data_IF_400468170615
#
_entry.id   IF_400468170615
#
_cell.length_a   1.000
_cell.length_b   1.000
_cell.length_c   1.000
_cell.angle_alpha   90.00
_cell.angle_beta   90.00
_cell.angle_gamma   90.00
#
_symmetry.space_group_name_H-M   'P 1'
#
loop_
_entity.id
_entity.type
_entity.pdbx_description
1 polymer ?
#
# COMPACT_ATOMS: atom_id res chain seq x y z
N UNK A 1 -38.98 18.66 0.93
CA UNK A 1 -37.86 18.25 -0.01
C UNK A 1 -36.38 17.72 0.97
N UNK A 2 -36.52 17.02 0.13
CA UNK A 2 -35.07 16.08 1.22
C UNK A 2 -33.73 16.52 0.40
N UNK A 3 -33.26 17.14 1.20
CA UNK A 3 -32.06 17.56 0.05
C UNK A 3 -30.78 16.46 0.25
N UNK A 4 -30.50 15.98 -1.05
CA UNK A 4 -29.10 15.69 -0.74
C UNK A 4 -28.28 15.70 -0.68
N UNK A 5 -27.30 15.25 0.80
CA UNK A 5 -26.19 15.38 0.95
C UNK A 5 -25.29 14.26 0.14
N UNK A 6 -24.98 15.27 -1.26
CA UNK A 6 -24.03 14.97 -2.14
C UNK A 6 -22.66 14.46 -1.05
N UNK A 7 -22.72 13.49 -0.48
CA UNK A 7 -21.48 13.09 0.17
C UNK A 7 -19.99 12.51 -0.48
N UNK A 8 -20.19 13.43 -1.85
CA UNK A 8 -18.84 13.14 -2.31
C UNK A 8 -17.83 14.44 -2.53
N UNK A 9 -17.71 15.59 -1.70
CA UNK A 9 -16.97 16.44 -1.58
C UNK A 9 -15.75 15.73 -1.17
N UNK A 10 -14.35 15.32 -2.29
CA UNK A 10 -13.53 14.57 -1.55
C UNK A 10 -12.52 15.77 -0.97
N UNK A 11 -12.48 15.97 0.03
CA UNK A 11 -12.03 17.09 1.33
C UNK A 11 -10.35 16.80 0.16
N UNK A 12 -9.96 18.39 -0.34
CA UNK A 12 -8.07 17.83 -0.81
C UNK A 12 -7.73 17.33 0.64
N UNK A 13 -7.92 17.99 1.61
CA UNK A 13 -6.72 17.32 3.05
C UNK A 13 -6.56 15.90 3.02
N UNK A 14 -8.04 14.94 2.82
CA UNK A 14 -7.62 13.63 2.90
C UNK A 14 -7.24 13.22 1.30
N UNK A 15 -7.02 13.92 0.66
CA UNK A 15 -6.37 13.71 -1.01
C UNK A 15 -4.80 13.63 -0.39
N UNK A 16 -4.24 14.52 -0.21
CA UNK A 16 -3.22 14.67 0.47
C UNK A 16 -2.58 13.91 1.58
N UNK A 17 -3.32 13.96 2.86
CA UNK A 17 -2.99 12.58 3.61
C UNK A 17 -3.02 10.91 2.93
N UNK A 18 -3.81 10.88 1.90
CA UNK A 18 -3.85 9.40 1.02
C UNK A 18 -2.41 9.26 0.31
N UNK A 19 -2.59 10.16 -0.18
CA UNK A 19 -1.06 10.48 -0.85
C UNK A 19 0.37 10.11 -0.19
N UNK A 20 0.38 10.92 1.03
CA UNK A 20 1.20 11.12 2.23
C UNK A 20 1.24 9.60 2.49
N UNK A 21 0.33 8.74 2.99
CA UNK A 21 0.71 7.53 3.61
C UNK A 21 1.04 6.45 2.05
N UNK A 22 0.57 6.75 0.73
CA UNK A 22 1.22 5.97 -0.47
C UNK A 22 2.62 5.59 -0.22
N UNK A 23 2.86 7.09 0.10
CA UNK A 23 4.73 6.97 -0.18
C UNK A 23 5.36 6.43 1.15
N UNK A 24 4.64 6.68 2.42
CA UNK A 24 5.43 5.96 3.20
C UNK A 24 4.95 4.55 3.54
N UNK A 25 3.90 4.08 2.65
CA UNK A 25 3.91 2.32 2.68
C UNK A 25 5.56 1.45 1.87
N UNK A 26 5.79 2.57 0.59
CA UNK A 26 5.96 2.11 -0.02
C UNK A 26 7.80 2.10 0.83
N UNK A 27 7.91 3.34 1.09
CA UNK A 27 9.44 3.75 1.91
C UNK A 27 9.53 2.47 2.72
N UNK A 28 8.57 2.01 3.49
CA UNK A 28 8.61 1.01 4.85
C UNK A 28 8.75 -0.30 4.08
N UNK A 29 8.20 -0.35 3.22
CA UNK A 29 8.16 -2.12 2.16
C UNK A 29 9.42 -2.25 1.64
N UNK A 30 10.33 -1.58 1.07
CA UNK A 30 11.37 -1.18 0.31
C UNK A 30 11.11 -1.29 -1.09
N UNK A 31 10.07 -1.25 -1.44
CA UNK A 31 9.57 -1.15 -2.73
C UNK A 31 9.43 0.53 -3.36
N UNK A 32 9.97 1.24 -2.58
CA UNK A 32 10.29 2.86 -3.34
C UNK A 32 11.39 2.74 -4.24
N UNK A 33 11.05 3.06 -5.68
CA UNK A 33 11.55 3.12 -7.34
C UNK A 33 12.27 4.93 -7.18
N UNK A 34 13.59 4.49 -7.78
CA UNK A 34 14.02 6.04 -8.11
C UNK A 34 12.58 6.98 -8.71
N UNK A 35 11.71 6.52 -9.35
CA UNK A 35 10.82 7.41 -9.64
C UNK A 35 9.55 7.59 -8.64
N UNK A 36 9.15 7.17 -7.73
CA UNK A 36 9.16 6.89 -6.84
C UNK A 36 9.56 8.46 -5.67
N UNK A 37 10.39 8.37 -5.94
CA UNK A 37 11.00 9.19 -5.09
C UNK A 37 11.27 10.54 -5.94
N UNK A 38 11.82 10.45 -7.00
CA UNK A 38 11.41 11.96 -7.63
C UNK A 38 10.40 12.75 -7.87
N UNK A 39 8.80 11.58 -7.69
CA UNK A 39 7.36 12.05 -7.39
C UNK A 39 6.83 12.61 -6.35
N UNK A 40 7.68 11.83 -5.16
CA UNK A 40 7.95 12.43 -3.47
C UNK A 40 8.22 13.95 -3.85
N UNK A 41 9.65 13.99 -4.33
CA UNK A 41 10.10 15.29 -4.16
C UNK A 41 9.07 16.38 -4.82
N UNK A 42 8.75 16.46 -6.16
CA UNK A 42 7.79 16.75 -6.70
C UNK A 42 6.70 17.23 -5.98
N UNK A 43 5.87 16.65 -5.60
CA UNK A 43 4.93 16.85 -4.91
C UNK A 43 5.09 17.18 -3.47
N UNK A 44 6.21 16.83 -2.47
CA UNK A 44 6.64 18.16 -1.33
C UNK A 44 7.30 19.33 -1.53
N UNK A 45 7.41 19.70 -3.10
CA UNK A 45 7.37 21.24 -3.10
C UNK A 45 6.23 21.72 -3.78
N UNK A 46 5.26 20.85 -3.99
CA UNK A 46 4.36 21.93 -4.80
C UNK A 46 3.27 22.44 -3.72
N UNK A 47 3.10 21.86 -2.36
CA UNK A 47 2.47 22.69 -1.34
C UNK A 47 3.24 22.23 -0.06
N UNK A 48 3.37 23.69 1.16
CA UNK A 48 4.05 23.17 2.46
C UNK A 48 3.08 22.18 3.18
N UNK A 49 1.76 22.09 2.78
CA UNK A 49 1.37 21.53 3.18
C UNK A 49 1.18 19.77 3.40
N UNK A 50 1.57 19.48 1.78
CA UNK A 50 2.39 18.32 1.82
C UNK A 50 3.32 17.99 2.44
N UNK A 51 4.00 18.67 2.80
CA UNK A 51 5.24 18.18 3.91
C UNK A 51 5.02 17.87 5.36
N UNK A 52 3.76 19.30 6.10
CA UNK A 52 3.70 18.42 7.16
C UNK A 52 2.88 17.27 7.54
N UNK A 53 2.04 17.54 6.31
CA UNK A 53 1.08 16.08 6.85
C UNK A 53 1.99 14.53 6.09
N UNK A 54 3.39 14.69 5.51
CA UNK A 54 4.02 13.65 5.20
C UNK A 54 4.83 13.21 6.24
N UNK A 55 5.42 14.24 6.96
CA UNK A 55 6.18 14.76 8.43
C UNK A 55 5.52 14.16 9.90
N UNK A 56 4.51 13.93 9.96
CA UNK A 56 3.19 13.63 10.44
C UNK A 56 3.44 12.21 10.95
N UNK A 57 3.13 11.59 9.47
CA UNK A 57 2.52 10.24 9.10
C UNK A 57 4.26 9.81 9.67
N UNK A 58 4.96 10.09 9.27
CA UNK A 58 6.51 9.31 9.50
C UNK A 58 6.85 9.16 11.20
N UNK A 59 6.80 10.42 11.87
CA UNK A 59 6.30 10.92 13.18
C UNK A 59 5.33 9.64 13.67
N UNK A 60 4.57 9.49 13.49
CA UNK A 60 3.56 8.51 13.96
C UNK A 60 3.67 7.23 13.57
N UNK A 61 4.58 6.78 12.59
CA UNK A 61 5.01 5.41 12.46
C UNK A 61 6.42 5.25 13.35
N UNK A 62 7.16 6.20 13.47
CA UNK A 62 8.59 5.87 13.85
C UNK A 62 8.30 5.93 15.59
N UNK A 63 6.88 6.27 16.02
CA UNK A 63 6.36 6.31 17.53
C UNK A 63 5.86 4.24 17.51
N UNK A 64 5.16 4.52 16.52
CA UNK A 64 4.44 2.90 16.26
C UNK A 64 5.52 1.74 16.39
N UNK A 65 6.76 2.23 15.88
CA UNK A 65 7.85 0.90 15.33
C UNK A 65 8.44 0.77 17.34
N UNK A 66 8.94 1.95 17.66
CA UNK A 66 9.40 2.24 19.11
C UNK A 66 8.22 1.02 20.12
N UNK A 67 7.33 1.17 20.17
CA UNK A 67 5.99 0.66 21.11
C UNK A 67 6.32 -0.49 20.57
N UNK A 68 6.89 -1.16 19.58
CA UNK A 68 6.23 -2.67 18.75
C UNK A 68 7.57 -3.49 19.16
N UNK A 69 8.37 -2.59 19.52
CA UNK A 69 10.10 -3.08 20.11
C UNK A 69 10.18 -3.38 21.78
N UNK A 70 8.82 -2.65 21.65
CA UNK A 70 8.97 -2.83 23.39
C UNK A 70 8.38 -4.46 24.07
N UNK A 71 9.47 -5.45 24.78
CA UNK A 71 8.62 -6.55 24.94
C UNK A 71 7.70 -6.33 26.00
N UNK A 72 7.70 -5.49 26.22
CA UNK A 72 6.79 -5.45 27.91
C UNK A 72 5.42 -5.10 27.01
N UNK A 73 5.47 -3.98 26.46
CA UNK A 73 4.03 -3.98 25.79
C UNK A 73 3.74 -4.71 24.42
N UNK A 74 4.54 -5.43 24.09
CA UNK A 74 4.15 -6.52 23.48
C UNK A 74 3.65 -7.78 23.82
N UNK A 75 4.20 -7.97 25.18
CA UNK A 75 3.75 -9.14 26.20
C UNK A 75 2.26 -8.94 27.01
N UNK A 76 2.07 -7.69 27.11
CA UNK A 76 0.77 -7.14 27.20
C UNK A 76 -0.35 -7.45 26.31
N UNK A 77 0.05 -6.88 25.36
CA UNK A 77 -0.70 -7.02 24.28
C UNK A 77 -1.22 -8.19 23.85
N UNK A 78 -0.04 -9.53 23.83
CA UNK A 78 0.40 -10.58 23.86
C UNK A 78 -0.73 -11.45 24.92
N UNK A 79 -0.60 -10.73 25.80
CA UNK A 79 -1.39 -11.74 26.81
C UNK A 79 -3.05 -11.42 27.11
N UNK A 80 -3.25 -10.05 26.43
CA UNK A 80 -4.87 -9.09 26.17
C UNK A 80 -5.47 -9.95 24.78
N UNK A 81 -4.43 -10.13 23.43
CA UNK A 81 -5.26 -10.93 22.91
C UNK A 81 -5.22 -12.37 22.67
N UNK A 82 -4.48 -12.98 23.46
CA UNK A 82 -3.87 -14.06 23.64
C UNK A 82 -5.45 -14.27 24.55
N UNK A 83 -6.15 -14.14 25.44
CA UNK A 83 -7.09 -14.23 26.23
C UNK A 83 -8.71 -14.11 24.84
N UNK A 84 -8.31 -13.90 24.13
CA UNK A 84 -9.65 -13.96 22.76
C UNK A 84 -9.49 -14.79 22.08
N UNK A 85 -9.74 -16.30 22.98
CA UNK A 85 -9.97 -17.61 21.80
C UNK A 85 -10.54 -17.61 20.51
N UNK A 86 -9.64 -17.95 19.40
CA UNK A 86 -10.28 -18.77 18.76
C UNK A 86 -11.57 -18.92 18.53
N UNK A 87 -12.11 -17.95 17.83
CA UNK A 87 -13.56 -18.59 17.49
C UNK A 87 -13.63 -18.94 16.27
N UNK A 88 -14.02 -20.07 15.71
CA UNK A 88 -13.44 -20.59 14.32
C UNK A 88 -13.99 -20.23 13.01
N UNK A 89 -12.99 -19.19 12.26
CA UNK A 89 -13.20 -17.99 11.41
C UNK A 89 -12.72 -19.31 10.36
N UNK A 90 -13.46 -20.03 9.61
CA UNK A 90 -14.01 -20.81 7.96
C UNK A 90 -12.64 -20.73 7.38
N UNK A 91 -12.07 -21.60 7.57
CA UNK A 91 -10.80 -22.71 6.58
C UNK A 91 -11.14 -22.75 5.17
N UNK A 92 -12.69 -22.46 4.44
CA UNK A 92 -12.65 -21.91 3.38
C UNK A 92 -12.14 -20.57 2.17
N UNK A 93 -12.14 -19.81 3.38
CA UNK A 93 -11.08 -18.19 2.56
C UNK A 93 -9.80 -18.60 1.99
N UNK A 94 -8.78 -19.42 2.64
CA UNK A 94 -8.08 -20.29 2.13
C UNK A 94 -7.61 -20.92 0.59
N UNK A 95 -8.53 -20.91 0.65
CA UNK A 95 -8.63 -21.82 -1.04
C UNK A 95 -8.66 -20.51 -2.09
N UNK A 96 -9.43 -19.63 -1.71
CA UNK A 96 -9.64 -18.67 -2.91
C UNK A 96 -8.68 -18.16 -3.06
N UNK A 97 -7.10 -17.52 -2.18
CA UNK A 97 -6.67 -16.90 -2.04
C UNK A 97 -5.39 -17.98 -3.28
N UNK A 98 -5.31 -18.68 -3.50
CA UNK A 98 -4.52 -19.58 -4.07
C UNK A 98 -4.78 -19.56 -5.70
N UNK A 99 -6.37 -19.46 -5.75
CA UNK A 99 -6.63 -19.29 -6.75
C UNK A 99 -6.16 -17.75 -7.56
N UNK A 100 -6.78 -17.01 -7.18
CA UNK A 100 -6.00 -15.17 -7.39
C UNK A 100 -4.65 -15.57 -7.77
N UNK A 101 -3.59 -15.82 -7.09
CA UNK A 101 -2.48 -16.01 -7.55
C UNK A 101 -1.83 -16.47 -8.27
N UNK A 102 -2.58 -17.74 -8.84
CA UNK A 102 -2.25 -19.15 -10.09
C UNK A 102 -3.21 -18.04 -11.26
N UNK A 103 -3.78 -16.92 -11.22
CA UNK A 103 -4.52 -16.64 -12.62
C UNK A 103 -3.31 -15.22 -12.70
N UNK A 104 -3.06 -14.68 -11.65
CA UNK A 104 -2.10 -13.33 -11.38
C UNK A 104 -0.68 -14.04 -12.29
N UNK A 105 -0.02 -15.45 -11.85
CA UNK A 105 0.93 -15.63 -12.35
C UNK A 105 0.85 -15.81 -14.03
N UNK A 106 -0.09 -16.10 -14.14
CA UNK A 106 -0.50 -16.87 -15.67
C UNK A 106 -0.47 -15.46 -16.59
N UNK A 107 -0.83 -14.68 -16.05
CA UNK A 107 -1.12 -13.38 -16.93
C UNK A 107 0.03 -12.49 -17.53
N UNK A 108 1.15 -12.83 -16.09
CA UNK A 108 2.33 -11.93 -16.44
C UNK A 108 3.17 -13.17 -17.49
N UNK A 109 2.97 -14.22 -17.43
CA UNK A 109 4.00 -15.15 -18.23
C UNK A 109 3.38 -14.34 -19.74
N UNK A 110 2.39 -14.65 -19.84
CA UNK A 110 1.37 -14.28 -21.31
C UNK A 110 1.93 -12.98 -21.59
N UNK A 111 2.13 -12.02 -20.78
CA UNK A 111 2.37 -10.57 -21.40
C UNK A 111 3.93 -10.32 -21.26
N UNK A 112 4.56 -11.41 -21.11
CA UNK A 112 6.07 -11.18 -21.51
C UNK A 112 6.68 -12.04 -22.52
N UNK A 113 5.92 -13.30 -22.98
CA UNK A 113 6.24 -13.68 -24.15
C UNK A 113 5.65 -13.25 -25.12
N UNK A 114 3.93 -12.37 -24.86
CA UNK A 114 3.89 -11.53 -26.01
C UNK A 114 4.74 -10.04 -26.95
N UNK A 115 5.53 -9.65 -25.25
CA UNK A 115 6.16 -8.47 -25.44
C UNK A 115 7.65 -9.59 -26.20
N UNK A 116 8.16 -10.19 -26.08
CA UNK A 116 8.82 -10.65 -26.39
C UNK A 116 9.18 -11.51 -28.20
N UNK A 117 7.74 -11.88 -28.31
CA UNK A 117 7.25 -12.32 -30.00
C UNK A 117 7.31 -10.60 -30.20
N UNK A 118 7.00 -9.35 -29.93
CA UNK A 118 6.65 -8.48 -30.64
C UNK A 118 8.03 -7.90 -31.06
N UNK A 119 9.39 -7.60 -30.84
CA UNK A 119 10.49 -7.41 -30.57
C UNK A 119 11.31 -8.58 -32.13
N UNK A 120 10.77 -9.89 -31.91
CA UNK A 120 11.34 -10.65 -32.77
C UNK A 120 10.65 -10.41 -34.58
N UNK A 121 9.74 -9.55 -34.50
CA UNK A 121 9.43 -8.99 -35.70
C UNK A 121 10.00 -7.91 -36.15
N UNK A 122 10.16 -6.99 -35.38
CA UNK A 122 10.97 -5.86 -35.68
C UNK A 122 12.66 -5.89 -36.34
N UNK A 123 13.36 -7.49 -36.20
CA UNK A 123 14.17 -7.56 -36.91
C UNK A 123 14.45 -8.15 -37.77
N UNK A 124 13.04 -8.67 -38.37
CA UNK A 124 13.06 -9.83 -40.24
C UNK A 124 12.67 -8.63 -41.19
N UNK A 125 12.73 -7.32 -40.79
CA UNK A 125 11.89 -6.41 -41.81
C UNK A 125 13.11 -5.43 -42.40
N UNK A 126 14.28 -5.42 -41.97
CA UNK A 126 15.28 -4.34 -41.60
C UNK A 126 16.53 -5.46 -42.88
#
# INVERSE_FOLDING_TARGET
>A
MKGRIDGRRTDPSNQAERRAQWFVMRLYSGDMTATDESQLRAWLAEDPGHRKVYEHLLHLRDLSGDLASDKEITALTRAALGSRRRTGFDRRWFGLAAAVFLVAVTGVLAKTLLVASDEAQILETA
#
